data_IF_316199003224
#
_entry.id   IF_316199003224
#
_cell.length_a   1.000
_cell.length_b   1.000
_cell.length_c   1.000
_cell.angle_alpha   90.00
_cell.angle_beta   90.00
_cell.angle_gamma   90.00
#
_symmetry.space_group_name_H-M   'P 1'
#
loop_
_entity.id
_entity.type
_entity.pdbx_description
1 polymer ?
#
# COMPACT_ATOMS: atom_id res chain seq x y z
N UNK A 1 31.89 13.85 21.01
CA UNK A 1 30.96 12.95 19.77
C UNK A 1 30.50 13.77 19.65
N UNK A 2 30.59 14.30 18.12
CA UNK A 2 29.63 15.04 17.12
C UNK A 2 28.55 14.48 16.82
N UNK A 3 27.26 14.99 16.46
CA UNK A 3 26.47 14.95 15.10
C UNK A 3 24.94 14.35 16.05
N UNK A 4 24.13 15.03 15.81
CA UNK A 4 22.83 15.73 14.27
C UNK A 4 22.24 17.22 15.32
N UNK A 5 22.77 18.26 14.49
CA UNK A 5 22.49 19.25 13.86
C UNK A 5 20.66 18.96 13.68
N UNK A 6 20.12 20.18 14.00
CA UNK A 6 19.27 20.92 12.96
C UNK A 6 17.61 20.54 13.07
N UNK A 7 16.59 20.34 14.04
CA UNK A 7 15.55 21.10 14.00
C UNK A 7 15.32 22.17 13.95
N UNK A 8 15.69 23.23 13.01
CA UNK A 8 15.29 25.05 13.27
C UNK A 8 14.84 24.83 11.83
N UNK A 9 13.63 25.26 11.76
CA UNK A 9 12.53 26.01 10.91
C UNK A 9 11.23 25.09 10.24
N UNK A 10 10.38 24.50 11.28
CA UNK A 10 8.90 24.67 11.05
C UNK A 10 8.19 25.40 11.27
N UNK A 11 7.81 25.36 10.16
CA UNK A 11 6.36 26.67 10.11
C UNK A 11 5.53 25.88 10.89
N UNK A 12 4.46 26.39 11.66
CA UNK A 12 3.24 25.93 12.19
C UNK A 12 1.67 26.76 11.37
N UNK A 13 1.01 26.16 11.03
CA UNK A 13 -0.13 26.62 10.52
C UNK A 13 -1.53 27.20 11.97
N UNK A 14 -2.32 27.65 11.52
CA UNK A 14 -3.05 28.90 12.09
C UNK A 14 -3.43 28.00 12.81
N UNK A 15 -3.54 27.19 12.88
CA UNK A 15 -4.07 25.75 14.13
C UNK A 15 -3.12 25.45 14.87
N UNK A 16 -1.62 25.96 14.91
CA UNK A 16 -0.35 25.45 15.82
C UNK A 16 -0.21 23.73 15.33
N UNK A 17 -0.40 23.04 14.11
CA UNK A 17 0.12 22.21 13.71
C UNK A 17 1.45 22.28 12.57
N UNK A 18 2.30 21.42 12.70
CA UNK A 18 3.48 21.49 11.99
C UNK A 18 3.21 21.57 10.59
N UNK A 19 3.48 22.78 9.19
CA UNK A 19 3.31 22.63 8.36
C UNK A 19 3.87 21.36 7.58
N UNK A 20 3.73 20.92 6.63
CA UNK A 20 4.33 20.14 6.21
C UNK A 20 5.25 20.58 5.06
N UNK A 21 6.60 20.19 5.16
CA UNK A 21 7.22 20.73 3.75
C UNK A 21 6.37 20.62 2.71
N UNK A 22 6.86 21.52 1.57
CA UNK A 22 5.96 22.01 0.29
C UNK A 22 5.80 20.67 -0.49
N UNK A 23 7.38 19.92 -1.02
CA UNK A 23 7.36 18.96 -1.55
C UNK A 23 6.25 17.69 -0.92
N UNK A 24 6.05 17.71 0.62
CA UNK A 24 5.12 16.11 1.08
C UNK A 24 3.75 16.83 0.32
N UNK A 25 3.52 18.02 0.73
CA UNK A 25 2.11 18.83 0.18
C UNK A 25 2.00 18.46 -1.24
N UNK A 26 2.75 18.80 -1.62
CA UNK A 26 2.64 17.84 -3.26
C UNK A 26 2.48 16.99 -3.82
N UNK A 27 3.40 16.10 -3.22
CA UNK A 27 3.75 15.25 -3.24
C UNK A 27 2.40 14.65 -2.98
N UNK A 28 1.18 14.75 -1.47
CA UNK A 28 0.10 13.85 -1.15
C UNK A 28 -1.30 14.31 -2.10
N UNK A 29 -1.18 15.93 -2.63
CA UNK A 29 -2.00 16.47 -3.78
C UNK A 29 -1.79 15.65 -5.37
N UNK A 30 -0.29 15.59 -5.82
CA UNK A 30 -0.21 15.03 -7.03
C UNK A 30 -1.06 13.50 -6.94
N UNK A 31 -0.36 12.56 -5.55
CA UNK A 31 -1.39 11.25 -5.42
C UNK A 31 -2.59 11.39 -5.35
N UNK A 32 -3.75 11.98 -4.66
CA UNK A 32 -5.00 12.48 -4.75
C UNK A 32 -5.47 12.27 -6.22
N UNK A 33 -4.79 12.96 -6.87
CA UNK A 33 -4.85 13.70 -8.27
C UNK A 33 -5.23 12.48 -9.37
N UNK A 34 -3.92 11.56 -9.21
CA UNK A 34 -3.22 10.44 -9.66
C UNK A 34 -4.80 9.17 -9.10
N UNK A 35 -4.96 9.06 -8.25
CA UNK A 35 -5.98 8.14 -7.60
C UNK A 35 -7.39 8.71 -7.84
N UNK A 36 -8.03 9.72 -8.51
CA UNK A 36 -9.15 10.16 -9.06
C UNK A 36 -8.72 10.11 -9.98
N UNK A 37 -7.99 10.29 -10.97
CA UNK A 37 -7.56 9.90 -12.36
C UNK A 37 -7.60 8.58 -12.75
N UNK A 38 -7.62 7.52 -11.74
CA UNK A 38 -7.40 6.16 -12.40
C UNK A 38 -6.38 5.64 -12.57
N UNK A 39 -4.95 5.90 -12.19
CA UNK A 39 -3.87 5.72 -12.50
C UNK A 39 -3.16 5.61 -11.37
N UNK A 40 -3.74 5.86 -10.05
CA UNK A 40 -3.18 5.27 -8.86
C UNK A 40 -4.09 4.47 -7.93
N UNK A 41 -3.76 3.68 -7.22
CA UNK A 41 -4.39 2.68 -6.46
C UNK A 41 -3.79 3.20 -4.83
N UNK A 42 -4.57 2.79 -4.19
CA UNK A 42 -4.45 3.07 -2.66
C UNK A 42 -4.49 1.72 -1.75
N UNK A 43 -2.91 1.75 -1.18
CA UNK A 43 -3.09 0.39 -0.55
C UNK A 43 -2.31 0.60 1.09
N UNK A 44 -3.40 0.04 2.17
CA UNK A 44 -2.84 0.27 3.75
C UNK A 44 -2.75 -1.29 4.05
N UNK A 45 -1.75 -1.26 4.70
CA UNK A 45 -1.21 -2.32 5.24
C UNK A 45 -1.47 -2.83 6.38
N UNK A 46 -1.56 -3.78 7.17
CA UNK A 46 -2.51 -4.46 8.51
C UNK A 46 -1.18 -5.46 8.99
N UNK A 47 -1.22 -5.32 10.36
CA UNK A 47 -0.64 -6.39 10.83
C UNK A 47 -1.62 -7.41 11.79
N UNK A 48 -2.20 -8.57 11.16
CA UNK A 48 -3.28 -8.83 12.00
C UNK A 48 -3.01 -10.17 13.07
N UNK A 49 -2.03 -10.84 12.83
CA UNK A 49 -1.60 -11.42 13.96
C UNK A 49 0.66 -11.45 14.07
N UNK A 50 0.76 -11.10 15.10
CA UNK A 50 2.41 -11.05 15.14
C UNK A 50 2.61 -12.55 15.73
N UNK A 51 1.93 -13.12 16.38
CA UNK A 51 1.87 -14.89 16.66
C UNK A 51 2.01 -15.83 15.45
N UNK A 52 2.45 -16.88 15.52
CA UNK A 52 3.02 -18.14 14.28
C UNK A 52 1.25 -18.43 13.93
N UNK A 53 0.74 -18.92 13.24
CA UNK A 53 0.95 -18.27 11.55
C UNK A 53 0.95 -16.67 11.79
N UNK A 54 1.92 -15.90 11.27
CA UNK A 54 2.02 -14.78 11.30
C UNK A 54 1.32 -13.98 10.43
N UNK A 55 0.31 -13.11 10.41
CA UNK A 55 -0.69 -12.66 9.40
C UNK A 55 -0.47 -11.06 9.39
N UNK A 56 -0.97 -10.67 7.84
CA UNK A 56 -0.91 -9.21 7.60
C UNK A 56 -1.57 -9.55 6.56
N UNK A 57 -2.86 -8.09 6.33
CA UNK A 57 -4.01 -8.27 5.15
C UNK A 57 -3.39 -6.59 4.51
N UNK A 58 -3.61 -6.78 3.45
CA UNK A 58 -3.33 -5.15 2.17
C UNK A 58 -4.55 -4.99 1.81
N UNK A 59 -5.39 -4.10 2.15
CA UNK A 59 -6.53 -3.34 1.49
C UNK A 59 -5.88 -2.74 -0.01
N UNK A 60 -6.37 -2.98 -0.55
CA UNK A 60 -6.23 -2.27 -2.10
C UNK A 60 -7.53 -1.60 -1.96
N UNK A 61 -7.53 -0.27 -2.18
CA UNK A 61 -8.80 0.83 -2.72
C UNK A 61 -7.95 1.17 -4.02
N UNK A 62 -9.16 1.27 -4.83
CA UNK A 62 -9.39 1.62 -6.34
C UNK A 62 -10.34 2.58 -6.53
N UNK A 63 -10.21 3.89 -7.29
CA UNK A 63 -11.35 5.19 -7.33
C UNK A 63 -12.49 4.17 -8.39
N UNK A 64 -13.58 4.54 -8.32
CA UNK A 64 -14.54 4.03 -9.46
C UNK A 64 -14.36 3.83 -11.03
N UNK A 65 -13.63 5.09 -11.17
CA UNK A 65 -13.18 5.07 -12.83
C UNK A 65 -12.32 4.43 -13.05
N UNK A 66 -11.52 3.50 -11.86
CA UNK A 66 -10.43 2.75 -12.51
C UNK A 66 -10.95 1.45 -13.25
N UNK A 67 -10.24 0.97 -14.73
CA UNK A 67 -10.95 0.35 -15.25
C UNK A 67 -10.20 -0.59 -15.49
N UNK A 68 -9.28 -0.76 -14.78
CA UNK A 68 -8.42 -2.34 -14.60
C UNK A 68 -8.71 -3.04 -13.68
N UNK A 69 -10.52 -3.47 -13.24
CA UNK A 69 -10.48 -4.12 -11.37
C UNK A 69 -9.89 -5.45 -11.92
N UNK A 70 -10.38 -6.08 -13.11
CA UNK A 70 -10.38 -7.82 -14.09
C UNK A 70 -8.78 -7.65 -13.81
N UNK A 71 -7.69 -6.72 -13.88
CA UNK A 71 -6.22 -7.25 -13.72
C UNK A 71 -6.03 -7.24 -12.35
N UNK A 72 -7.02 -6.85 -11.61
CA UNK A 72 -6.12 -6.71 -9.75
C UNK A 72 -6.45 -8.20 -9.46
N UNK A 73 -7.33 -8.59 -9.68
CA UNK A 73 -7.86 -10.11 -9.47
C UNK A 73 -6.98 -11.36 -10.63
N UNK A 74 -6.39 -10.90 -11.86
CA UNK A 74 -5.32 -11.70 -12.43
C UNK A 74 -4.45 -11.62 -11.84
N UNK A 75 -3.73 -10.01 -11.59
CA UNK A 75 -2.71 -10.07 -11.17
C UNK A 75 -2.69 -11.50 -9.46
N UNK A 76 -3.89 -10.94 -8.81
CA UNK A 76 -3.48 -11.86 -7.54
C UNK A 76 -3.46 -13.52 -8.00
N UNK A 77 -4.04 -14.03 -8.74
CA UNK A 77 -3.98 -15.06 -9.43
C UNK A 77 -2.70 -15.53 -9.68
N UNK A 78 -2.09 -14.87 -10.29
CA UNK A 78 -0.60 -14.77 -10.59
C UNK A 78 0.45 -15.01 -9.56
N UNK A 79 0.40 -13.81 -8.37
CA UNK A 79 0.86 -13.64 -7.25
C UNK A 79 0.52 -15.20 -6.65
N UNK A 80 -0.71 -15.85 -6.31
CA UNK A 80 -0.64 -16.39 -5.44
C UNK A 80 -0.05 -17.82 -5.59
N UNK A 81 0.19 -18.01 -7.19
CA UNK A 81 0.85 -19.52 -7.44
C UNK A 81 2.43 -18.99 -7.34
N UNK A 82 2.60 -17.44 -7.25
CA UNK A 82 4.48 -17.30 -7.31
C UNK A 82 5.04 -17.22 -5.54
N UNK A 83 3.78 -17.31 -4.43
CA UNK A 83 4.12 -17.31 -3.32
C UNK A 83 3.71 -18.70 -2.62
N UNK A 84 3.09 -19.53 -3.58
CA UNK A 84 2.30 -21.04 -3.22
C UNK A 84 3.16 -21.59 -1.91
N UNK A 85 4.37 -21.49 -2.27
CA UNK A 85 5.52 -22.15 -1.66
C UNK A 85 5.74 -21.81 -0.01
N UNK A 86 5.48 -20.65 0.31
CA UNK A 86 6.19 -19.56 1.23
C UNK A 86 5.64 -19.31 1.95
N UNK A 87 4.01 -18.47 1.35
CA UNK A 87 2.67 -17.69 2.21
C UNK A 87 2.11 -18.16 1.44
N UNK A 88 0.73 -18.45 2.61
CA UNK A 88 -1.24 -18.61 2.23
C UNK A 88 -1.47 -17.57 1.64
N UNK A 89 -2.46 -17.58 0.26
CA UNK A 89 -2.28 -16.00 -0.03
C UNK A 89 -4.12 -16.71 -0.05
N UNK A 90 -5.19 -15.19 0.78
CA UNK A 90 -6.24 -15.38 0.70
C UNK A 90 -6.61 -13.58 0.37
N UNK A 91 -7.63 -13.65 -1.20
CA UNK A 91 -7.86 -12.88 -1.80
C UNK A 91 -9.81 -12.44 -1.39
N UNK A 92 -10.34 -11.29 -1.26
CA UNK A 92 -11.35 -11.31 -0.75
C UNK A 92 -11.72 -9.58 -1.40
N UNK A 93 -12.74 -9.93 -2.44
CA UNK A 93 -13.44 -8.49 -2.67
C UNK A 93 -14.55 -8.13 -1.85
N UNK A 94 -14.00 -7.30 -1.35
CA UNK A 94 -15.07 -6.21 -0.43
C UNK A 94 -16.16 -5.41 -1.05
N UNK A 95 -15.76 -5.08 -1.78
CA UNK A 95 -16.97 -4.27 -2.58
C UNK A 95 -16.26 -3.89 -4.62
N UNK A 96 -16.47 -3.66 -5.34
CA UNK A 96 -16.34 -2.88 -6.56
C UNK A 96 -15.12 -2.02 -6.76
N UNK A 97 -14.39 -1.46 -5.43
CA UNK A 97 -13.82 -0.40 -5.22
C UNK A 97 -12.81 -0.90 -4.51
N UNK A 98 -12.84 -2.18 -3.50
CA UNK A 98 -11.73 -2.12 -2.35
C UNK A 98 -11.63 -3.35 -2.13
N UNK A 99 -10.40 -4.00 -2.34
CA UNK A 99 -10.62 -5.70 -2.00
C UNK A 99 -9.20 -5.60 -1.10
N UNK A 100 -9.27 -7.02 -0.57
CA UNK A 100 -8.39 -7.46 0.53
C UNK A 100 -7.45 -8.39 0.22
N UNK A 101 -6.15 -8.33 0.79
CA UNK A 101 -5.65 -9.66 0.44
C UNK A 101 -4.92 -10.36 1.69
N UNK A 102 -4.82 -11.35 2.08
CA UNK A 102 -4.71 -11.50 3.47
C UNK A 102 -3.08 -12.44 2.76
N UNK A 103 -1.75 -11.89 3.87
CA UNK A 103 -0.84 -13.43 3.57
C UNK A 103 -0.74 -13.95 5.00
N UNK A 104 -0.39 -14.97 5.04
CA UNK A 104 -0.39 -15.80 6.00
C UNK A 104 0.71 -16.55 5.53
N UNK A 105 1.99 -16.75 6.52
CA UNK A 105 3.25 -16.86 6.88
C UNK A 105 3.66 -17.37 8.19
N UNK A 106 4.39 -18.41 8.09
CA UNK A 106 5.22 -19.05 9.40
C UNK A 106 6.68 -18.51 9.88
N UNK A 107 7.29 -17.24 9.18
CA UNK A 107 8.24 -16.83 9.26
C UNK A 107 8.49 -15.22 8.92
N UNK A 108 8.44 -14.87 7.81
CA UNK A 108 8.60 -13.65 6.99
C UNK A 108 7.63 -12.81 6.64
N UNK A 109 6.45 -12.54 7.16
CA UNK A 109 5.25 -11.82 7.38
C UNK A 109 5.76 -10.48 6.23
N UNK A 110 6.32 -9.31 6.95
CA UNK A 110 6.51 -8.29 6.31
C UNK A 110 7.19 -7.91 5.25
N UNK A 111 7.92 -9.04 4.66
CA UNK A 111 8.91 -9.37 3.61
C UNK A 111 7.74 -9.62 2.09
N UNK A 112 7.08 -10.42 2.85
CA UNK A 112 5.90 -10.87 1.68
C UNK A 112 5.14 -10.20 1.52
N UNK A 113 4.85 -9.02 2.21
CA UNK A 113 3.67 -8.41 2.30
C UNK A 113 3.99 -6.92 1.59
N UNK A 114 5.32 -6.53 1.85
CA UNK A 114 6.39 -5.48 0.82
C UNK A 114 6.72 -5.95 -0.29
N UNK A 115 6.89 -7.37 -1.02
CA UNK A 115 7.17 -7.99 -2.00
C UNK A 115 6.37 -8.14 -2.54
N UNK A 116 4.76 -8.33 -2.13
CA UNK A 116 3.27 -8.60 -2.93
C UNK A 116 3.05 -6.83 -3.66
N UNK A 117 3.03 -5.75 -2.24
CA UNK A 117 2.99 -4.69 -3.10
C UNK A 117 3.73 -4.45 -4.33
N UNK A 118 4.83 -4.40 -3.96
CA UNK A 118 5.80 -4.77 -5.37
C UNK A 118 5.22 -5.00 -6.97
N UNK A 119 4.94 -6.61 -6.27
CA UNK A 119 4.80 -7.11 -7.54
C UNK A 119 3.64 -6.42 -7.79
N UNK A 120 2.30 -5.96 -7.62
CA UNK A 120 0.85 -5.45 -7.71
C UNK A 120 1.31 -3.99 -8.43
N UNK A 121 2.21 -3.02 -8.27
CA UNK A 121 2.71 -2.26 -8.43
C UNK A 121 3.41 -2.00 -9.95
N UNK A 122 3.73 -3.43 -9.97
CA UNK A 122 4.97 -3.66 -10.84
C UNK A 122 3.75 -3.84 -12.44
N UNK A 123 2.82 -4.80 -12.29
CA UNK A 123 1.92 -5.29 -12.94
C UNK A 123 1.06 -4.77 -13.17
N UNK A 124 0.09 -4.02 -12.43
CA UNK A 124 -1.09 -2.98 -12.77
C UNK A 124 -0.15 -1.95 -13.03
N UNK A 125 1.01 -1.36 -13.46
CA UNK A 125 1.83 -0.36 -13.93
C UNK A 125 0.79 1.10 -13.48
N UNK A 126 0.52 1.17 -12.65
CA UNK A 126 0.17 2.16 -11.23
C UNK A 126 1.00 2.45 -10.09
N UNK A 127 0.63 3.87 -10.03
CA UNK A 127 0.74 4.57 -8.75
C UNK A 127 0.51 4.03 -7.48
N UNK A 128 1.58 2.92 -6.46
CA UNK A 128 0.84 2.95 -5.16
C UNK A 128 1.02 4.24 -4.19
N UNK A 129 -0.47 4.59 -3.94
CA UNK A 129 -0.43 5.84 -2.75
C UNK A 129 -0.31 5.05 -1.38
N UNK A 130 0.32 5.21 -0.20
CA UNK A 130 0.59 4.48 1.44
C UNK A 130 -0.02 5.69 1.62
#
# INVERSE_FOLDING_TARGET
MKLIKNFIGAELDEKGYIKLPPIIQKNKEDGKRLFVEGKAVKISQFIDSDTTPLKCSIRIEVFPSFNKKERIKSTFKQASKIFEHFADLSFKEINENLFEVTIISGKKRCSWCNSFIKYLGSKLDIKIIK
#
